data_IF_213512690423
#
_entry.id   IF_213512690423
#
_cell.length_a   1.000
_cell.length_b   1.000
_cell.length_c   1.000
_cell.angle_alpha   90.00
_cell.angle_beta   90.00
_cell.angle_gamma   90.00
#
_symmetry.space_group_name_H-M   'P 1'
#
loop_
_entity.id
_entity.type
_entity.pdbx_description
1 polymer ?
2 polymer ?
3 non-polymer ?
4 non-polymer ?
5 non-polymer ?
6 water ?
#
# COMPACT_ATOMS: atom_id res chain seq x y z
N UNK A 1 -4.14 5.33 24.59
CA UNK A 1 -4.43 6.06 23.32
C UNK A 1 -5.41 7.19 23.56
N UNK A 2 -5.23 8.30 22.85
CA UNK A 2 -6.11 9.44 23.03
C UNK A 2 -7.53 9.16 22.54
N UNK A 3 -7.72 8.10 21.75
CA UNK A 3 -9.04 7.70 21.27
C UNK A 3 -9.70 6.65 22.15
N UNK A 4 -9.07 6.28 23.27
CA UNK A 4 -9.60 5.22 24.11
C UNK A 4 -10.96 5.53 24.71
N UNK A 5 -11.27 6.81 24.87
CA UNK A 5 -12.55 7.19 25.48
C UNK A 5 -13.67 7.37 24.47
N UNK A 6 -13.39 7.28 23.17
CA UNK A 6 -14.41 7.50 22.15
C UNK A 6 -15.00 6.18 21.65
N UNK A 7 -16.32 6.18 21.44
CA UNK A 7 -16.99 4.99 20.93
C UNK A 7 -16.44 4.58 19.58
N UNK A 8 -16.38 3.26 19.36
CA UNK A 8 -15.94 2.73 18.06
C UNK A 8 -16.75 3.34 16.93
N UNK A 9 -18.08 3.36 17.06
CA UNK A 9 -18.92 3.87 15.98
C UNK A 9 -18.66 5.35 15.74
N UNK A 10 -18.39 6.12 16.80
CA UNK A 10 -18.09 7.54 16.65
C UNK A 10 -16.75 7.76 15.95
N UNK A 11 -15.75 6.93 16.24
CA UNK A 11 -14.47 6.99 15.54
C UNK A 11 -14.65 6.74 14.05
N UNK A 12 -15.46 5.73 13.69
CA UNK A 12 -15.69 5.44 12.28
C UNK A 12 -16.42 6.61 11.62
N UNK A 13 -17.45 7.13 12.28
CA UNK A 13 -18.17 8.29 11.76
C UNK A 13 -17.22 9.46 11.52
N UNK A 14 -16.38 9.77 12.52
CA UNK A 14 -15.45 10.88 12.36
C UNK A 14 -14.37 10.60 11.31
N UNK A 15 -13.95 9.34 11.14
CA UNK A 15 -13.04 9.03 10.05
C UNK A 15 -13.65 9.42 8.70
N UNK A 16 -14.95 9.15 8.52
CA UNK A 16 -15.61 9.48 7.26
C UNK A 16 -15.72 10.99 7.07
N UNK A 17 -15.97 11.72 8.16
CA UNK A 17 -15.99 13.18 8.10
C UNK A 17 -14.62 13.74 7.75
N UNK A 18 -13.56 13.22 8.38
CA UNK A 18 -12.22 13.69 8.10
C UNK A 18 -11.86 13.45 6.64
N UNK A 19 -12.26 12.30 6.08
CA UNK A 19 -12.05 12.06 4.66
C UNK A 19 -12.73 13.14 3.81
N UNK A 20 -13.98 13.49 4.15
CA UNK A 20 -14.68 14.52 3.38
C UNK A 20 -13.98 15.86 3.48
N UNK A 21 -13.36 16.13 4.62
CA UNK A 21 -12.62 17.37 4.86
C UNK A 21 -11.18 17.30 4.38
N UNK A 22 -10.76 16.16 3.83
CA UNK A 22 -9.37 15.96 3.42
C UNK A 22 -8.42 16.19 4.59
N UNK A 23 -8.82 15.69 5.77
CA UNK A 23 -8.01 15.76 6.98
C UNK A 23 -7.51 14.35 7.26
N UNK A 24 -6.49 13.94 6.51
CA UNK A 24 -6.12 12.53 6.52
C UNK A 24 -5.32 12.12 7.75
N UNK A 25 -4.57 13.05 8.37
CA UNK A 25 -3.93 12.72 9.64
C UNK A 25 -4.98 12.44 10.71
N UNK A 26 -6.02 13.27 10.78
CA UNK A 26 -7.12 12.98 11.69
C UNK A 26 -7.78 11.65 11.36
N UNK A 27 -8.05 11.43 10.06
CA UNK A 27 -8.68 10.19 9.62
C UNK A 27 -7.90 8.98 10.11
N UNK A 28 -6.57 9.03 9.96
CA UNK A 28 -5.72 7.92 10.36
C UNK A 28 -5.78 7.69 11.86
N UNK A 29 -5.72 8.78 12.65
CA UNK A 29 -5.79 8.63 14.09
C UNK A 29 -7.13 8.06 14.53
N UNK A 30 -8.23 8.46 13.88
CA UNK A 30 -9.53 7.91 14.21
C UNK A 30 -9.57 6.41 13.91
N UNK A 31 -9.05 6.01 12.74
CA UNK A 31 -9.09 4.60 12.36
C UNK A 31 -8.13 3.77 13.22
N UNK A 32 -6.98 4.34 13.60
CA UNK A 32 -6.12 3.67 14.56
C UNK A 32 -6.88 3.42 15.86
N UNK A 33 -7.62 4.43 16.34
CA UNK A 33 -8.44 4.25 17.52
C UNK A 33 -9.45 3.14 17.37
N UNK A 34 -10.11 3.09 16.20
CA UNK A 34 -11.10 2.04 15.94
C UNK A 34 -10.46 0.66 15.94
N UNK A 35 -9.30 0.50 15.30
CA UNK A 35 -8.62 -0.79 15.31
C UNK A 35 -8.31 -1.22 16.74
N UNK A 36 -7.84 -0.28 17.57
CA UNK A 36 -7.43 -0.61 18.93
C UNK A 36 -8.59 -0.97 19.84
N UNK A 37 -9.83 -0.79 19.40
CA UNK A 37 -10.97 -1.34 20.14
C UNK A 37 -10.95 -2.87 20.15
N UNK A 38 -10.22 -3.50 19.23
CA UNK A 38 -10.00 -4.93 19.28
C UNK A 38 -10.95 -5.78 18.46
N UNK A 39 -11.99 -5.21 17.88
CA UNK A 39 -12.88 -5.95 17.02
C UNK A 39 -12.35 -5.97 15.60
N UNK A 40 -12.71 -7.02 14.85
CA UNK A 40 -12.35 -7.09 13.44
C UNK A 40 -13.00 -5.93 12.70
N UNK A 41 -12.44 -5.63 11.52
CA UNK A 41 -12.91 -4.55 10.69
C UNK A 41 -13.74 -5.09 9.52
N UNK A 42 -14.83 -4.41 9.22
CA UNK A 42 -15.61 -4.72 8.04
C UNK A 42 -14.86 -4.30 6.79
N UNK A 43 -15.40 -4.68 5.63
CA UNK A 43 -14.77 -4.31 4.36
C UNK A 43 -14.66 -2.79 4.23
N UNK A 44 -15.76 -2.08 4.52
CA UNK A 44 -15.74 -0.62 4.43
C UNK A 44 -14.73 -0.03 5.40
N UNK A 45 -14.64 -0.58 6.61
CA UNK A 45 -13.72 -0.05 7.60
C UNK A 45 -12.26 -0.31 7.21
N UNK A 46 -11.98 -1.48 6.63
CA UNK A 46 -10.63 -1.74 6.15
C UNK A 46 -10.25 -0.71 5.10
N UNK A 47 -11.18 -0.36 4.22
CA UNK A 47 -10.86 0.61 3.20
C UNK A 47 -10.63 2.00 3.79
N UNK A 48 -11.37 2.36 4.85
CA UNK A 48 -11.11 3.64 5.50
C UNK A 48 -9.70 3.67 6.08
N UNK A 49 -9.30 2.59 6.75
CA UNK A 49 -7.96 2.50 7.31
C UNK A 49 -6.91 2.68 6.23
N UNK A 50 -7.08 1.98 5.11
CA UNK A 50 -6.12 2.04 4.01
C UNK A 50 -6.07 3.42 3.38
N UNK A 51 -7.23 4.01 3.11
CA UNK A 51 -7.26 5.35 2.53
C UNK A 51 -6.53 6.35 3.42
N UNK A 52 -6.76 6.27 4.74
CA UNK A 52 -6.21 7.27 5.64
C UNK A 52 -4.68 7.24 5.62
N UNK A 53 -4.10 6.08 5.88
CA UNK A 53 -2.66 5.98 5.97
C UNK A 53 -2.00 6.12 4.60
N UNK A 54 -2.65 5.68 3.52
CA UNK A 54 -2.07 5.87 2.21
C UNK A 54 -1.86 7.35 1.91
N UNK A 55 -2.84 8.18 2.26
CA UNK A 55 -2.73 9.61 2.02
C UNK A 55 -1.68 10.24 2.90
N UNK A 56 -1.62 9.83 4.17
CA UNK A 56 -0.61 10.38 5.07
C UNK A 56 0.79 10.04 4.57
N UNK A 57 1.07 8.75 4.37
CA UNK A 57 2.40 8.35 3.93
C UNK A 57 2.67 8.84 2.51
N UNK A 58 1.63 9.00 1.69
CA UNK A 58 1.83 9.52 0.36
C UNK A 58 2.41 10.92 0.38
N UNK A 59 1.89 11.77 1.26
CA UNK A 59 2.46 13.10 1.40
C UNK A 59 3.90 13.08 1.90
N UNK A 60 4.19 12.20 2.86
CA UNK A 60 5.55 12.09 3.37
C UNK A 60 6.51 11.60 2.29
N UNK A 61 6.08 10.60 1.51
CA UNK A 61 6.94 10.08 0.44
C UNK A 61 7.23 11.16 -0.58
N UNK A 62 6.21 11.93 -0.97
CA UNK A 62 6.44 12.98 -1.94
C UNK A 62 7.43 14.02 -1.39
N UNK A 63 7.30 14.35 -0.11
CA UNK A 63 8.22 15.32 0.50
C UNK A 63 9.62 14.76 0.59
N UNK A 64 9.74 13.49 0.98
CA UNK A 64 11.05 12.84 1.07
C UNK A 64 11.75 12.85 -0.28
N UNK A 65 11.01 12.61 -1.37
CA UNK A 65 11.64 12.58 -2.68
C UNK A 65 12.15 13.95 -3.09
N UNK A 66 11.39 15.00 -2.79
CA UNK A 66 11.84 16.36 -3.08
C UNK A 66 13.15 16.63 -2.35
N UNK A 67 13.19 16.31 -1.06
CA UNK A 67 14.35 16.63 -0.25
C UNK A 67 15.55 15.76 -0.61
N UNK A 68 15.32 14.47 -0.90
CA UNK A 68 16.40 13.61 -1.34
C UNK A 68 17.01 14.10 -2.64
N UNK A 69 16.18 14.57 -3.56
CA UNK A 69 16.70 15.13 -4.81
C UNK A 69 17.59 16.34 -4.53
N UNK A 70 17.13 17.25 -3.68
CA UNK A 70 17.95 18.40 -3.32
C UNK A 70 19.27 17.96 -2.70
N UNK A 71 19.20 16.96 -1.81
CA UNK A 71 20.39 16.45 -1.15
C UNK A 71 21.36 15.83 -2.15
N UNK A 72 20.84 15.04 -3.10
CA UNK A 72 21.70 14.40 -4.08
C UNK A 72 22.45 15.44 -4.90
N UNK A 73 21.77 16.52 -5.27
CA UNK A 73 22.44 17.56 -6.05
C UNK A 73 23.49 18.29 -5.22
N UNK A 74 23.22 18.52 -3.94
CA UNK A 74 24.22 19.15 -3.08
C UNK A 74 25.51 18.33 -3.02
N UNK A 75 25.42 17.03 -3.28
CA UNK A 75 26.57 16.14 -3.21
C UNK A 75 27.26 15.93 -4.55
N UNK A 76 26.89 16.70 -5.58
CA UNK A 76 27.51 16.52 -6.89
C UNK A 76 28.85 17.23 -6.96
N UNK A 79 29.34 21.73 -6.63
CA UNK A 79 28.21 22.27 -5.89
C UNK A 79 28.67 22.88 -4.56
N UNK A 80 28.12 24.05 -4.24
CA UNK A 80 28.55 24.80 -3.07
C UNK A 80 28.06 24.14 -1.78
N UNK A 81 28.91 24.19 -0.76
CA UNK A 81 28.58 23.59 0.55
C UNK A 81 27.65 24.51 1.32
N UNK A 82 26.51 23.97 1.75
CA UNK A 82 25.51 24.76 2.48
C UNK A 82 25.23 24.20 3.87
N UNK A 83 26.05 23.28 4.37
CA UNK A 83 25.92 22.82 5.74
C UNK A 83 25.04 21.60 5.87
N UNK A 84 24.71 21.25 7.12
CA UNK A 84 23.98 20.01 7.39
C UNK A 84 22.47 20.10 7.22
N UNK A 85 21.93 21.26 6.85
CA UNK A 85 20.50 21.48 7.00
C UNK A 85 19.67 20.59 6.09
N UNK A 86 20.10 20.40 4.84
CA UNK A 86 19.33 19.57 3.91
C UNK A 86 19.25 18.13 4.41
N UNK A 87 20.40 17.56 4.77
CA UNK A 87 20.41 16.22 5.35
C UNK A 87 19.55 16.15 6.60
N UNK A 88 19.70 17.14 7.50
CA UNK A 88 18.94 17.11 8.74
C UNK A 88 17.45 17.06 8.47
N UNK A 89 16.97 17.91 7.55
CA UNK A 89 15.53 18.00 7.33
C UNK A 89 15.02 16.78 6.57
N UNK A 90 15.82 16.26 5.63
CA UNK A 90 15.46 14.99 4.99
C UNK A 90 15.34 13.87 6.02
N UNK A 91 16.28 13.83 6.98
CA UNK A 91 16.22 12.84 8.05
C UNK A 91 14.99 13.04 8.92
N UNK A 92 14.60 14.28 9.17
CA UNK A 92 13.40 14.54 9.95
C UNK A 92 12.17 13.95 9.28
N UNK A 93 11.99 14.25 7.99
CA UNK A 93 10.86 13.73 7.25
C UNK A 93 10.93 12.22 7.16
N UNK A 94 12.12 11.69 6.89
CA UNK A 94 12.32 10.24 6.83
C UNK A 94 11.91 9.55 8.12
N UNK A 95 12.31 10.12 9.26
CA UNK A 95 11.98 9.53 10.55
C UNK A 95 10.48 9.53 10.79
N UNK A 96 9.81 10.62 10.40
CA UNK A 96 8.35 10.72 10.54
C UNK A 96 7.64 9.70 9.65
N UNK A 97 8.17 9.50 8.44
CA UNK A 97 7.63 8.50 7.52
C UNK A 97 7.79 7.09 8.07
N UNK A 98 8.98 6.78 8.57
CA UNK A 98 9.23 5.47 9.17
C UNK A 98 8.32 5.24 10.37
N UNK A 99 8.04 6.29 11.13
CA UNK A 99 7.13 6.14 12.27
C UNK A 99 5.72 5.78 11.84
N UNK A 100 5.23 6.40 10.78
CA UNK A 100 3.90 6.06 10.29
C UNK A 100 3.87 4.62 9.80
N UNK A 101 4.89 4.22 9.03
CA UNK A 101 4.96 2.83 8.56
C UNK A 101 4.98 1.86 9.73
N UNK A 102 5.78 2.16 10.76
CA UNK A 102 5.85 1.30 11.92
C UNK A 102 4.52 1.22 12.63
N UNK A 103 3.79 2.33 12.69
CA UNK A 103 2.48 2.34 13.32
C UNK A 103 1.52 1.41 12.58
N UNK A 104 1.48 1.52 11.25
CA UNK A 104 0.60 0.66 10.46
C UNK A 104 0.98 -0.81 10.64
N UNK A 105 2.29 -1.11 10.53
CA UNK A 105 2.73 -2.49 10.68
C UNK A 105 2.42 -3.02 12.08
N UNK A 106 2.47 -2.14 13.09
CA UNK A 106 2.09 -2.54 14.43
C UNK A 106 0.62 -2.90 14.55
N UNK A 107 -0.25 -2.14 13.88
CA UNK A 107 -1.67 -2.48 13.89
C UNK A 107 -1.91 -3.83 13.20
N UNK A 108 -1.21 -4.08 12.10
CA UNK A 108 -1.39 -5.34 11.39
C UNK A 108 -0.94 -6.51 12.24
N UNK A 109 0.16 -6.34 12.98
CA UNK A 109 0.70 -7.40 13.82
C UNK A 109 -0.03 -7.53 15.15
N UNK A 110 -0.73 -6.49 15.58
CA UNK A 110 -1.44 -6.50 16.86
C UNK A 110 -2.83 -5.86 16.73
N UNK A 111 -3.82 -6.61 16.23
CA UNK A 111 -3.76 -8.04 15.92
C UNK A 111 -4.58 -8.34 14.67
N UNK A 112 -4.54 -7.44 13.69
CA UNK A 112 -5.45 -7.55 12.56
C UNK A 112 -5.20 -8.82 11.75
N UNK A 113 -3.95 -9.12 11.43
CA UNK A 113 -3.67 -10.24 10.53
C UNK A 113 -4.05 -11.55 11.20
N UNK A 114 -3.66 -11.75 12.46
CA UNK A 114 -3.88 -13.04 13.09
C UNK A 114 -5.37 -13.35 13.26
N UNK A 115 -6.23 -12.35 13.34
CA UNK A 115 -7.65 -12.64 13.45
C UNK A 115 -8.36 -12.68 12.09
N UNK A 116 -7.66 -12.37 11.01
CA UNK A 116 -8.27 -12.30 9.69
C UNK A 116 -8.27 -13.70 9.07
N UNK A 117 -9.46 -14.27 8.92
CA UNK A 117 -9.58 -15.62 8.40
C UNK A 117 -10.17 -15.71 7.00
N UNK A 118 -10.98 -14.74 6.61
CA UNK A 118 -11.52 -14.75 5.26
C UNK A 118 -10.47 -14.25 4.28
N UNK A 119 -10.54 -14.77 3.05
CA UNK A 119 -9.55 -14.39 2.05
C UNK A 119 -9.53 -12.89 1.80
N UNK A 120 -10.70 -12.25 1.70
CA UNK A 120 -10.73 -10.83 1.39
C UNK A 120 -10.02 -10.02 2.47
N UNK A 121 -10.21 -10.37 3.75
CA UNK A 121 -9.57 -9.60 4.81
C UNK A 121 -8.09 -9.96 4.91
N UNK A 122 -7.76 -11.26 4.87
CA UNK A 122 -6.37 -11.66 5.05
C UNK A 122 -5.49 -11.14 3.92
N UNK A 123 -5.95 -11.26 2.68
CA UNK A 123 -5.17 -10.74 1.54
C UNK A 123 -5.04 -9.22 1.66
N UNK A 124 -6.13 -8.54 2.05
CA UNK A 124 -6.08 -7.09 2.21
C UNK A 124 -4.99 -6.68 3.19
N UNK A 125 -4.91 -7.35 4.34
CA UNK A 125 -3.96 -6.93 5.37
C UNK A 125 -2.54 -7.32 4.98
N UNK A 126 -2.37 -8.47 4.33
CA UNK A 126 -1.03 -8.88 3.92
C UNK A 126 -0.50 -7.98 2.82
N UNK A 127 -1.36 -7.58 1.87
CA UNK A 127 -0.95 -6.58 0.89
C UNK A 127 -0.52 -5.29 1.57
N UNK A 128 -1.27 -4.84 2.59
CA UNK A 128 -0.89 -3.64 3.32
C UNK A 128 0.48 -3.81 3.98
N UNK A 129 0.72 -4.97 4.59
CA UNK A 129 2.03 -5.23 5.18
C UNK A 129 3.13 -5.14 4.12
N UNK A 130 2.91 -5.71 2.94
CA UNK A 130 3.90 -5.58 1.88
C UNK A 130 4.11 -4.14 1.49
N UNK A 131 3.03 -3.37 1.36
CA UNK A 131 3.11 -1.98 0.96
C UNK A 131 3.93 -1.16 1.96
N UNK A 132 3.69 -1.31 3.26
CA UNK A 132 4.38 -0.44 4.21
C UNK A 132 5.83 -0.87 4.42
N UNK A 133 6.16 -2.15 4.25
CA UNK A 133 7.57 -2.52 4.18
C UNK A 133 8.20 -1.97 2.91
N UNK A 134 7.45 -1.93 1.81
CA UNK A 134 7.97 -1.33 0.58
C UNK A 134 8.30 0.15 0.79
N UNK A 135 7.42 0.90 1.48
CA UNK A 135 7.72 2.31 1.74
C UNK A 135 8.94 2.44 2.65
N UNK A 136 9.10 1.55 3.63
CA UNK A 136 10.34 1.54 4.41
C UNK A 136 11.53 1.27 3.50
N UNK A 137 11.37 0.34 2.55
CA UNK A 137 12.48 -0.02 1.68
C UNK A 137 12.91 1.15 0.81
N UNK A 138 11.95 2.01 0.43
CA UNK A 138 12.27 3.13 -0.44
C UNK A 138 13.29 4.08 0.18
N UNK A 139 13.30 4.19 1.51
CA UNK A 139 14.22 5.11 2.20
C UNK A 139 15.34 4.36 2.91
N UNK A 140 15.38 3.03 2.83
CA UNK A 140 16.38 2.26 3.53
C UNK A 140 17.73 2.31 2.81
N UNK A 141 18.79 2.45 3.60
CA UNK A 141 20.16 2.53 3.11
C UNK A 141 21.08 2.07 4.24
N UNK A 142 20.96 0.82 4.66
CA UNK A 142 21.67 0.40 5.85
C UNK A 142 21.78 -1.10 5.97
N UNK A 143 22.12 -1.54 7.19
CA UNK A 143 22.35 -2.94 7.46
C UNK A 143 21.13 -3.81 7.19
N UNK A 144 19.92 -3.24 7.22
CA UNK A 144 18.69 -4.02 7.12
C UNK A 144 17.85 -3.68 5.90
N UNK A 145 18.40 -2.98 4.91
CA UNK A 145 17.64 -2.78 3.68
C UNK A 145 17.23 -4.13 3.08
N UNK A 146 18.11 -5.12 3.17
CA UNK A 146 17.79 -6.40 2.58
C UNK A 146 16.71 -7.12 3.37
N UNK A 147 16.77 -7.06 4.70
CA UNK A 147 15.74 -7.68 5.52
C UNK A 147 14.39 -6.98 5.32
N UNK A 148 14.41 -5.66 5.15
CA UNK A 148 13.17 -4.94 4.90
C UNK A 148 12.58 -5.37 3.57
N UNK A 149 13.41 -5.46 2.53
CA UNK A 149 12.94 -5.90 1.22
C UNK A 149 12.37 -7.31 1.31
N UNK A 150 13.03 -8.21 2.04
CA UNK A 150 12.53 -9.57 2.13
C UNK A 150 11.22 -9.64 2.93
N UNK A 151 11.04 -8.72 3.89
CA UNK A 151 9.76 -8.68 4.61
C UNK A 151 8.64 -8.25 3.69
N UNK A 152 8.89 -7.24 2.84
CA UNK A 152 7.87 -6.86 1.86
C UNK A 152 7.56 -8.03 0.93
N UNK A 153 8.60 -8.64 0.36
CA UNK A 153 8.44 -9.77 -0.55
C UNK A 153 7.62 -10.88 0.09
N UNK A 154 7.97 -11.24 1.33
CA UNK A 154 7.31 -12.35 2.00
C UNK A 154 5.83 -12.07 2.22
N UNK A 155 5.49 -10.84 2.63
CA UNK A 155 4.10 -10.49 2.85
C UNK A 155 3.32 -10.53 1.53
N UNK A 156 3.88 -9.91 0.49
CA UNK A 156 3.22 -9.94 -0.81
C UNK A 156 3.04 -11.36 -1.31
N UNK A 157 4.05 -12.22 -1.11
CA UNK A 157 3.99 -13.59 -1.62
C UNK A 157 2.88 -14.38 -0.93
N UNK A 158 2.76 -14.23 0.38
CA UNK A 158 1.68 -14.92 1.09
C UNK A 158 0.32 -14.44 0.60
N UNK A 159 0.18 -13.12 0.41
CA UNK A 159 -1.07 -12.58 -0.11
C UNK A 159 -1.36 -13.11 -1.49
N UNK A 160 -0.33 -13.20 -2.35
CA UNK A 160 -0.53 -13.74 -3.69
C UNK A 160 -1.00 -15.19 -3.64
N UNK A 161 -0.36 -16.02 -2.81
CA UNK A 161 -0.72 -17.43 -2.78
C UNK A 161 -2.18 -17.61 -2.39
N UNK A 162 -2.65 -16.85 -1.39
CA UNK A 162 -4.04 -16.95 -0.96
C UNK A 162 -4.96 -16.44 -2.06
N UNK A 163 -4.64 -15.28 -2.64
CA UNK A 163 -5.53 -14.68 -3.63
C UNK A 163 -5.70 -15.58 -4.85
N UNK A 164 -4.64 -16.28 -5.25
CA UNK A 164 -4.76 -17.16 -6.40
C UNK A 164 -5.62 -18.38 -6.07
N UNK A 165 -5.55 -18.88 -4.84
CA UNK A 165 -6.35 -20.04 -4.47
C UNK A 165 -7.81 -19.65 -4.25
N UNK A 166 -8.05 -18.47 -3.66
CA UNK A 166 -9.36 -18.16 -3.10
C UNK A 166 -10.16 -17.09 -3.82
N UNK A 167 -9.60 -16.36 -4.77
CA UNK A 167 -10.32 -15.27 -5.39
C UNK A 167 -10.29 -15.40 -6.91
N UNK A 168 -11.29 -14.85 -7.60
CA UNK A 168 -11.26 -14.86 -9.06
C UNK A 168 -10.23 -13.87 -9.58
N UNK A 169 -9.77 -14.07 -10.82
CA UNK A 169 -8.71 -13.20 -11.35
C UNK A 169 -9.10 -11.76 -11.51
N UNK A 170 -10.40 -11.45 -11.54
CA UNK A 170 -10.85 -10.07 -11.65
C UNK A 170 -11.08 -9.40 -10.30
N UNK A 171 -10.91 -10.11 -9.20
CA UNK A 171 -11.19 -9.52 -7.90
C UNK A 171 -10.34 -8.27 -7.70
N UNK A 172 -10.94 -7.11 -7.40
CA UNK A 172 -10.13 -5.88 -7.27
C UNK A 172 -9.01 -5.96 -6.25
N UNK A 173 -9.21 -6.68 -5.14
CA UNK A 173 -8.13 -6.80 -4.17
C UNK A 173 -6.98 -7.61 -4.76
N UNK A 174 -7.30 -8.75 -5.38
CA UNK A 174 -6.28 -9.52 -6.09
C UNK A 174 -5.56 -8.66 -7.13
N UNK A 175 -6.32 -7.87 -7.90
CA UNK A 175 -5.70 -7.06 -8.95
C UNK A 175 -4.77 -6.00 -8.37
N UNK A 176 -5.22 -5.30 -7.33
CA UNK A 176 -4.40 -4.27 -6.71
C UNK A 176 -3.17 -4.83 -6.03
N UNK A 177 -3.28 -6.03 -5.46
CA UNK A 177 -2.12 -6.72 -4.90
C UNK A 177 -1.09 -7.01 -5.98
N UNK A 178 -1.53 -7.60 -7.10
CA UNK A 178 -0.60 -7.92 -8.17
C UNK A 178 0.03 -6.67 -8.77
N UNK A 179 -0.78 -5.62 -8.95
CA UNK A 179 -0.25 -4.33 -9.35
C UNK A 179 0.91 -3.90 -8.45
N UNK A 180 0.69 -3.89 -7.13
CA UNK A 180 1.71 -3.36 -6.22
C UNK A 180 2.92 -4.29 -6.10
N UNK A 181 2.71 -5.60 -6.15
CA UNK A 181 3.83 -6.54 -6.13
C UNK A 181 4.67 -6.39 -7.39
N UNK A 182 4.02 -6.14 -8.52
CA UNK A 182 4.76 -5.88 -9.75
C UNK A 182 5.61 -4.62 -9.61
N UNK A 183 5.09 -3.58 -8.97
CA UNK A 183 5.86 -2.36 -8.75
C UNK A 183 7.00 -2.63 -7.76
N UNK A 184 6.74 -3.44 -6.73
CA UNK A 184 7.82 -3.90 -5.88
C UNK A 184 8.95 -4.51 -6.69
N UNK A 185 8.63 -5.42 -7.62
CA UNK A 185 9.65 -6.06 -8.43
C UNK A 185 10.43 -5.02 -9.24
N UNK A 186 9.72 -4.07 -9.83
CA UNK A 186 10.37 -3.13 -10.75
C UNK A 186 11.19 -2.10 -10.00
N UNK A 187 10.66 -1.55 -8.91
CA UNK A 187 11.24 -0.38 -8.27
C UNK A 187 12.07 -0.68 -7.03
N UNK A 188 11.88 -1.83 -6.40
CA UNK A 188 12.58 -2.18 -5.16
C UNK A 188 13.55 -3.34 -5.36
N UNK A 189 13.11 -4.40 -6.03
CA UNK A 189 13.85 -5.66 -6.10
C UNK A 189 14.74 -5.76 -7.33
N UNK A 190 14.82 -4.72 -8.16
CA UNK A 190 15.67 -4.73 -9.35
C UNK A 190 15.36 -5.93 -10.24
N UNK A 191 14.06 -6.22 -10.42
CA UNK A 191 13.60 -7.38 -11.18
C UNK A 191 12.55 -6.92 -12.20
N UNK A 192 12.93 -6.07 -13.16
CA UNK A 192 11.93 -5.57 -14.11
C UNK A 192 11.28 -6.65 -14.94
N UNK A 193 11.99 -7.73 -15.28
CA UNK A 193 11.36 -8.80 -16.05
C UNK A 193 10.26 -9.48 -15.26
N UNK A 194 10.48 -9.70 -13.96
CA UNK A 194 9.44 -10.26 -13.11
C UNK A 194 8.25 -9.31 -13.02
N UNK A 195 8.52 -8.01 -12.90
CA UNK A 195 7.46 -7.01 -12.85
C UNK A 195 6.59 -7.07 -14.09
N UNK A 196 7.22 -7.10 -15.26
CA UNK A 196 6.50 -7.12 -16.54
C UNK A 196 5.70 -8.40 -16.67
N UNK A 197 6.33 -9.54 -16.37
CA UNK A 197 5.66 -10.83 -16.47
C UNK A 197 4.41 -10.85 -15.61
N UNK A 198 4.54 -10.45 -14.34
CA UNK A 198 3.38 -10.46 -13.45
C UNK A 198 2.27 -9.54 -13.94
N UNK A 199 2.62 -8.33 -14.37
CA UNK A 199 1.58 -7.40 -14.84
C UNK A 199 0.84 -7.96 -16.05
N UNK A 200 1.57 -8.49 -17.04
CA UNK A 200 0.95 -9.08 -18.21
C UNK A 200 0.03 -10.24 -17.82
N UNK A 201 0.58 -11.24 -17.15
CA UNK A 201 -0.20 -12.42 -16.77
C UNK A 201 -1.46 -12.01 -16.01
N UNK A 202 -1.30 -11.10 -15.04
CA UNK A 202 -2.44 -10.62 -14.26
C UNK A 202 -3.47 -9.98 -15.17
N UNK A 203 -3.03 -9.11 -16.08
CA UNK A 203 -3.95 -8.45 -16.99
C UNK A 203 -4.69 -9.47 -17.85
N UNK A 204 -3.95 -10.39 -18.46
CA UNK A 204 -4.54 -11.33 -19.41
C UNK A 204 -5.54 -12.26 -18.72
N UNK A 205 -5.22 -12.73 -17.51
CA UNK A 205 -6.14 -13.61 -16.81
C UNK A 205 -7.40 -12.86 -16.37
N UNK A 206 -7.28 -11.58 -16.00
CA UNK A 206 -8.47 -10.81 -15.68
C UNK A 206 -9.32 -10.60 -16.94
N UNK A 207 -8.68 -10.25 -18.05
CA UNK A 207 -9.41 -10.04 -19.30
C UNK A 207 -10.32 -11.23 -19.62
N UNK A 208 -9.82 -12.44 -19.42
CA UNK A 208 -10.55 -13.64 -19.78
C UNK A 208 -11.70 -13.96 -18.83
N UNK A 209 -11.77 -13.28 -17.69
CA UNK A 209 -12.79 -13.49 -16.67
C UNK A 209 -13.82 -12.36 -16.65
N UNK A 210 -13.62 -11.30 -17.43
CA UNK A 210 -14.54 -10.17 -17.40
C UNK A 210 -15.95 -10.59 -17.78
N UNK A 211 -16.09 -11.58 -18.65
CA UNK A 211 -17.42 -11.96 -19.13
C UNK A 211 -18.33 -12.45 -18.00
N UNK A 212 -17.78 -12.77 -16.83
CA UNK A 212 -18.58 -13.27 -15.73
C UNK A 212 -19.18 -12.17 -14.87
N UNK A 213 -18.83 -10.92 -15.12
CA UNK A 213 -19.09 -9.81 -14.20
C UNK A 213 -20.30 -8.98 -14.61
N UNK A 214 -20.96 -8.43 -13.58
CA UNK A 214 -21.93 -7.35 -13.72
C UNK A 214 -21.27 -6.12 -14.37
N UNK A 215 -22.11 -5.18 -14.78
CA UNK A 215 -21.58 -3.92 -15.30
C UNK A 215 -20.77 -3.21 -14.24
N UNK A 216 -21.27 -3.17 -13.00
CA UNK A 216 -20.56 -2.45 -11.94
C UNK A 216 -19.24 -3.13 -11.58
N UNK A 217 -19.21 -4.47 -11.49
CA UNK A 217 -17.95 -5.13 -11.19
C UNK A 217 -17.00 -5.03 -12.38
N UNK A 218 -17.53 -5.12 -13.60
CA UNK A 218 -16.69 -4.87 -14.78
C UNK A 218 -15.98 -3.53 -14.67
N UNK A 219 -16.70 -2.49 -14.25
CA UNK A 219 -16.07 -1.17 -14.14
C UNK A 219 -15.01 -1.15 -13.04
N UNK A 220 -15.25 -1.84 -11.92
CA UNK A 220 -14.25 -1.88 -10.86
C UNK A 220 -12.98 -2.58 -11.33
N UNK A 221 -13.14 -3.72 -12.02
CA UNK A 221 -11.97 -4.50 -12.41
C UNK A 221 -11.17 -3.81 -13.53
N UNK A 222 -11.86 -3.27 -14.54
CA UNK A 222 -11.15 -2.66 -15.65
C UNK A 222 -10.39 -1.41 -15.22
N UNK A 223 -10.88 -0.69 -14.20
CA UNK A 223 -10.13 0.45 -13.68
C UNK A 223 -8.74 0.03 -13.23
N UNK A 224 -8.66 -1.08 -12.49
CA UNK A 224 -7.35 -1.49 -12.00
C UNK A 224 -6.55 -2.12 -13.13
N UNK A 225 -7.21 -2.82 -14.05
CA UNK A 225 -6.49 -3.37 -15.19
C UNK A 225 -5.82 -2.28 -16.00
N UNK A 226 -6.43 -1.09 -16.07
CA UNK A 226 -5.83 0.02 -16.79
C UNK A 226 -4.53 0.47 -16.12
N UNK A 227 -4.44 0.36 -14.80
CA UNK A 227 -3.21 0.72 -14.12
C UNK A 227 -2.10 -0.26 -14.46
N UNK A 228 -2.41 -1.56 -14.52
CA UNK A 228 -1.45 -2.54 -15.00
C UNK A 228 -0.98 -2.17 -16.41
N UNK A 229 -1.92 -1.82 -17.29
CA UNK A 229 -1.57 -1.45 -18.66
C UNK A 229 -0.68 -0.22 -18.68
N UNK A 230 -1.01 0.79 -17.87
CA UNK A 230 -0.19 2.00 -17.84
C UNK A 230 1.25 1.68 -17.47
N UNK A 231 1.45 0.78 -16.49
CA UNK A 231 2.80 0.41 -16.09
C UNK A 231 3.51 -0.36 -17.19
N UNK A 232 2.82 -1.32 -17.82
CA UNK A 232 3.45 -2.04 -18.93
C UNK A 232 3.88 -1.08 -20.04
N UNK A 233 3.07 -0.06 -20.31
CA UNK A 233 3.46 0.92 -21.33
C UNK A 233 4.67 1.73 -20.90
N UNK A 234 4.77 2.03 -19.60
CA UNK A 234 5.93 2.77 -19.11
C UNK A 234 7.18 1.90 -19.13
N UNK A 235 7.03 0.60 -18.83
CA UNK A 235 8.16 -0.29 -18.63
C UNK A 235 8.66 -0.94 -19.92
N UNK A 236 7.90 -0.87 -21.00
CA UNK A 236 8.25 -1.55 -22.24
C UNK A 236 8.22 -0.59 -23.42
N UNK B 4 6.57 7.82 -13.06
CA UNK B 4 6.38 6.98 -11.88
C UNK B 4 5.46 5.79 -12.19
N UNK B 5 5.83 4.61 -11.69
CA UNK B 5 4.94 3.46 -11.76
C UNK B 5 3.72 3.69 -10.88
N UNK B 6 2.55 3.26 -11.35
CA UNK B 6 1.31 3.46 -10.61
C UNK B 6 1.06 2.30 -9.65
N UNK B 8 -1.83 0.86 -6.40
CA UNK B 8 -3.25 0.83 -6.14
C UNK B 8 -3.76 2.15 -5.58
N UNK B 9 -4.96 2.53 -5.99
CA UNK B 9 -5.62 3.71 -5.43
C UNK B 9 -6.44 3.29 -4.20
#
# INVERSE_FOLDING_TARGET
>A
GAMGSMERASLIQKAKLAEQAERYEDMAAFMKGAVEKGEELSCEERNLLSVAYKNVVGGQRAAWRVLSSIEQKSNEEGSEEKGPEVREYREKVETELQGVCDTVLGLLDSHLIKEAGDAESRVFYLKMKGDYYRYLAEVATGDDKKRIIDSARSAYQEAMDISKKEMPPTNPIRLGLALNFSVFHYEIANSPEEAISLAKTTFDEAMADLHTLSEDSYKDSTLIMQLLRDNLTLWT
>B
XKLRSKXSCANL
#
